data_IF_494733160859
#
_entry.id   IF_494733160859
#
_cell.length_a   1.000
_cell.length_b   1.000
_cell.length_c   1.000
_cell.angle_alpha   90.00
_cell.angle_beta   90.00
_cell.angle_gamma   90.00
#
_symmetry.space_group_name_H-M   'P 1'
#
loop_
_entity.id
_entity.type
_entity.pdbx_description
1 polymer ?
#
# COMPACT_ATOMS: atom_id res chain seq x y z
N UNK A 1 4.16 -20.80 -21.51
CA UNK A 1 2.84 -19.72 -21.00
C UNK A 1 2.70 -18.74 -19.69
N UNK A 2 2.29 -19.73 -18.81
CA UNK A 2 1.62 -18.83 -17.51
C UNK A 2 2.94 -19.06 -16.78
N UNK A 3 4.57 -18.96 -17.05
CA UNK A 3 5.50 -18.79 -16.32
C UNK A 3 5.84 -17.31 -16.73
N UNK A 4 5.36 -17.37 -18.13
CA UNK A 4 6.15 -16.17 -18.34
C UNK A 4 5.18 -15.02 -18.32
N UNK A 5 3.46 -15.20 -17.79
CA UNK A 5 2.72 -14.25 -17.53
C UNK A 5 2.65 -13.95 -16.33
N UNK A 6 3.67 -14.83 -15.17
CA UNK A 6 3.75 -14.43 -13.77
C UNK A 6 5.10 -13.85 -13.70
N UNK A 7 6.25 -14.31 -14.32
CA UNK A 7 7.45 -13.44 -14.29
C UNK A 7 7.45 -12.11 -14.88
N UNK A 8 6.36 -11.50 -15.58
CA UNK A 8 6.22 -10.36 -16.39
C UNK A 8 5.60 -9.73 -15.09
N UNK A 9 4.58 -10.79 -14.40
CA UNK A 9 3.57 -9.57 -13.42
C UNK A 9 4.10 -9.49 -12.04
N UNK A 10 5.61 -10.56 -11.83
CA UNK A 10 6.93 -9.98 -10.71
C UNK A 10 7.24 -8.70 -11.11
N UNK A 11 8.14 -8.87 -12.02
CA UNK A 11 8.90 -8.41 -12.89
C UNK A 11 8.13 -6.55 -12.65
N UNK A 12 6.93 -6.52 -13.13
CA UNK A 12 6.12 -5.18 -12.95
C UNK A 12 5.68 -4.90 -11.47
N UNK A 13 5.35 -6.28 -10.37
CA UNK A 13 4.97 -5.64 -9.09
C UNK A 13 6.31 -4.72 -8.30
N UNK A 14 7.62 -5.56 -8.54
CA UNK A 14 8.83 -5.15 -8.19
C UNK A 14 9.30 -3.59 -8.79
N UNK A 15 9.24 -3.52 -10.17
CA UNK A 15 9.53 -2.23 -11.17
C UNK A 15 8.50 -0.96 -10.59
N UNK A 16 7.51 -1.11 -10.85
CA UNK A 16 6.40 -0.15 -10.82
C UNK A 16 6.48 0.75 -9.03
N UNK A 17 6.91 -0.03 -8.32
CA UNK A 17 7.09 1.09 -6.78
C UNK A 17 8.10 2.50 -7.25
N UNK A 18 9.20 2.04 -8.07
CA UNK A 18 10.04 3.11 -8.39
C UNK A 18 9.44 4.44 -8.74
N UNK A 19 8.23 4.24 -10.19
CA UNK A 19 6.97 4.89 -10.84
C UNK A 19 6.59 5.78 -9.26
N UNK A 20 6.00 4.83 -8.52
CA UNK A 20 4.70 5.15 -7.55
C UNK A 20 6.05 5.99 -6.49
N UNK A 21 6.65 5.71 -6.48
CA UNK A 21 7.45 6.53 -5.46
C UNK A 21 7.70 7.87 -6.20
N UNK A 22 8.01 8.40 -6.71
CA UNK A 22 8.23 9.75 -8.01
C UNK A 22 7.04 10.31 -7.95
N UNK A 23 6.01 9.60 -8.33
CA UNK A 23 4.39 10.21 -8.50
C UNK A 23 4.27 10.43 -6.50
N UNK A 24 4.48 9.55 -5.65
CA UNK A 24 3.50 10.14 -4.51
C UNK A 24 4.68 11.36 -3.41
N UNK A 25 6.33 11.60 -4.39
CA UNK A 25 7.24 12.64 -3.71
C UNK A 25 6.25 13.88 -4.68
N UNK A 26 5.19 13.77 -5.48
CA UNK A 26 4.83 14.98 -6.11
C UNK A 26 3.30 15.47 -5.61
N UNK A 27 2.40 14.22 -5.65
CA UNK A 27 1.12 14.37 -5.40
C UNK A 27 0.94 13.75 -3.79
N UNK A 28 1.58 13.41 -2.93
CA UNK A 28 1.86 13.12 -1.73
C UNK A 28 1.58 11.33 -1.58
N UNK A 29 1.95 10.89 -0.15
CA UNK A 29 1.92 9.73 0.00
C UNK A 29 1.16 8.79 0.51
N UNK A 30 -0.13 9.70 1.13
CA UNK A 30 -1.36 9.79 1.38
C UNK A 30 -2.28 8.73 0.00
N UNK A 31 -2.34 9.77 -0.54
CA UNK A 31 -2.99 9.92 -1.69
C UNK A 31 -2.69 8.67 -2.78
N UNK A 32 -1.30 8.29 -3.20
CA UNK A 32 -1.17 6.98 -3.70
C UNK A 32 -1.59 5.90 -3.29
N UNK A 33 -1.35 5.68 -1.68
CA UNK A 33 -1.58 4.40 -0.96
C UNK A 33 -2.94 4.58 -1.14
N UNK A 34 -3.82 5.41 -1.27
CA UNK A 34 -4.83 5.32 -0.91
C UNK A 34 -5.77 5.10 -2.38
N UNK A 35 -5.10 5.40 -3.58
CA UNK A 35 -5.27 5.15 -5.21
C UNK A 35 -4.92 3.60 -5.37
N UNK A 36 -3.54 3.19 -4.86
CA UNK A 36 -2.94 2.28 -4.77
C UNK A 36 -3.86 0.79 -4.20
N UNK A 37 -4.63 1.19 -3.34
CA UNK A 37 -5.52 -0.01 -2.69
C UNK A 37 -6.96 -0.33 -3.59
N UNK A 38 -7.27 1.39 -3.77
CA UNK A 38 -8.42 1.10 -4.94
C UNK A 38 -8.14 0.21 -6.05
N UNK A 39 -7.07 0.90 -6.90
CA UNK A 39 -6.73 -0.15 -7.70
C UNK A 39 -6.32 -1.47 -7.55
N UNK A 40 -6.10 -1.89 -6.81
CA UNK A 40 -5.65 -3.15 -6.44
C UNK A 40 -6.93 -3.83 -6.20
N UNK A 41 -7.71 -3.10 -5.50
CA UNK A 41 -9.77 -4.10 -5.14
C UNK A 41 -9.99 -4.20 -6.49
N UNK A 42 -9.93 -3.18 -7.28
CA UNK A 42 -10.47 -3.49 -8.94
C UNK A 42 -10.49 -4.60 -9.79
N UNK A 43 -8.76 -4.75 -9.27
CA UNK A 43 -8.20 -5.50 -10.12
C UNK A 43 -8.66 -7.01 -9.48
N UNK A 44 -8.76 -7.02 -8.22
CA UNK A 44 -8.90 -8.15 -7.76
C UNK A 44 -10.38 -8.49 -7.57
N UNK A 45 -11.47 -7.66 -7.97
CA UNK A 45 -12.57 -7.54 -8.11
C UNK A 45 -12.58 -8.08 -9.54
N UNK A 46 -12.06 -8.13 -10.80
CA UNK A 46 -12.10 -8.28 -12.06
C UNK A 46 -11.72 -9.64 -11.91
N UNK A 47 -10.41 -10.21 -11.15
CA UNK A 47 -10.48 -11.47 -11.11
C UNK A 47 -10.95 -12.70 -10.45
N UNK A 48 -11.87 -12.15 -9.34
CA UNK A 48 -13.45 -13.00 -8.63
C UNK A 48 -14.25 -12.74 -9.97
N UNK A 49 -14.36 -11.84 -10.75
CA UNK A 49 -15.56 -12.48 -11.94
C UNK A 49 -15.32 -13.82 -12.24
N UNK A 50 -16.73 -14.48 -12.57
CA UNK A 50 -16.70 -15.56 -12.86
C UNK A 50 -16.86 -15.73 -14.68
N UNK A 51 -15.83 -15.08 -15.38
CA UNK A 51 -16.34 -14.46 -16.68
C UNK A 51 -16.05 -15.92 -17.70
N UNK A 52 -15.85 -16.89 -16.84
CA UNK A 52 -15.84 -18.06 -18.13
C UNK A 52 -14.28 -18.48 -18.57
N UNK A 53 -14.48 -18.94 -19.70
CA UNK A 53 -13.21 -19.46 -20.75
C UNK A 53 -13.50 -18.66 -22.04
N UNK A 54 -12.58 -17.55 -22.76
CA UNK A 54 -12.86 -17.20 -23.63
C UNK A 54 -11.09 -15.69 -23.66
N UNK A 55 -11.80 -15.31 -24.77
CA UNK A 55 -10.97 -14.01 -25.26
C UNK A 55 -11.18 -12.96 -24.17
N UNK A 56 -12.59 -13.15 -23.78
CA UNK A 56 -12.83 -12.18 -22.80
C UNK A 56 -12.14 -12.18 -21.53
N UNK A 57 -12.08 -13.29 -21.15
CA UNK A 57 -11.60 -13.72 -19.78
C UNK A 57 -10.34 -13.45 -19.44
N UNK A 58 -9.58 -14.13 -20.89
CA UNK A 58 -8.12 -13.52 -21.10
C UNK A 58 -7.52 -12.36 -21.06
N UNK A 59 -8.74 -11.39 -21.41
CA UNK A 59 -8.38 -9.74 -21.78
C UNK A 59 -8.72 -9.43 -20.25
N UNK A 60 -9.54 -9.72 -19.67
CA UNK A 60 -10.01 -9.23 -18.38
C UNK A 60 -8.98 -9.96 -17.22
N UNK A 61 -8.36 -10.90 -16.93
CA UNK A 61 -6.86 -11.01 -16.74
C UNK A 61 -5.72 -10.57 -16.64
N UNK A 62 -5.68 -10.07 -18.14
CA UNK A 62 -4.12 -9.54 -18.41
C UNK A 62 -4.30 -7.94 -17.33
N UNK A 63 -5.73 -7.32 -17.58
CA UNK A 63 -6.19 -6.36 -17.55
C UNK A 63 -5.96 -5.79 -15.70
N UNK A 64 -6.92 -7.12 -15.00
CA UNK A 64 -6.51 -6.64 -13.65
C UNK A 64 -5.07 -7.64 -13.26
N UNK A 65 -4.49 -7.96 -14.07
CA UNK A 65 -2.68 -8.32 -13.36
C UNK A 65 -2.32 -6.78 -13.59
N UNK A 66 -1.94 -5.90 -14.14
CA UNK A 66 -1.53 -4.76 -14.82
C UNK A 66 -2.47 -3.52 -13.91
N UNK A 67 -3.84 -3.75 -13.75
CA UNK A 67 -4.30 -2.99 -12.68
C UNK A 67 -3.96 -2.91 -11.26
N UNK A 68 -3.69 -4.45 -10.71
CA UNK A 68 -3.39 -5.25 -9.52
C UNK A 68 -1.58 -4.79 -9.32
N UNK A 69 -0.49 -4.88 -10.27
CA UNK A 69 0.55 -4.81 -10.11
C UNK A 69 0.76 -2.84 -10.20
N UNK A 70 -0.07 -2.39 -10.90
CA UNK A 70 0.15 -0.51 -10.58
C UNK A 70 -0.10 -0.06 -9.65
N UNK A 71 -1.27 -0.65 -8.76
CA UNK A 71 -1.72 -0.60 -7.73
C UNK A 71 -0.65 -0.87 -6.52
N UNK A 72 -0.23 -1.79 -6.66
CA UNK A 72 0.90 -2.82 -5.52
C UNK A 72 1.89 -1.66 -5.76
N UNK A 73 2.49 -0.91 -6.97
CA UNK A 73 3.46 -0.35 -6.85
C UNK A 73 3.52 1.11 -6.76
N UNK A 74 1.65 1.68 -6.50
CA UNK A 74 1.41 2.99 -5.57
C UNK A 74 1.28 2.74 -4.11
N UNK A 75 1.25 1.72 -3.26
CA UNK A 75 1.17 1.13 -2.21
C UNK A 75 2.40 1.16 -1.50
N UNK A 76 3.23 0.07 -2.07
CA UNK A 76 3.57 -0.68 -1.41
C UNK A 76 5.07 0.23 -0.72
N UNK A 77 5.67 0.78 -1.63
CA UNK A 77 6.90 1.28 -1.60
C UNK A 77 6.25 3.05 -0.22
N UNK A 78 5.20 3.33 -1.07
CA UNK A 78 4.76 4.99 -0.43
C UNK A 78 4.28 4.38 1.64
N UNK A 79 3.82 3.45 1.42
CA UNK A 79 3.15 2.67 2.81
C UNK A 79 4.36 2.66 3.65
N UNK A 80 5.81 2.19 3.56
CA UNK A 80 7.45 2.04 4.24
C UNK A 80 7.59 3.91 4.41
N UNK A 81 7.28 4.39 3.37
CA UNK A 81 8.03 5.96 3.83
C UNK A 81 7.01 6.58 4.73
N UNK A 82 6.04 6.34 4.69
CA UNK A 82 4.79 6.83 5.57
C UNK A 82 5.31 6.28 7.06
N UNK A 83 5.36 5.09 7.06
CA UNK A 83 5.77 4.39 8.07
C UNK A 83 7.40 4.68 9.25
N UNK A 84 8.26 4.93 7.85
CA UNK A 84 9.33 5.45 8.28
C UNK A 84 9.38 7.05 9.40
N UNK A 85 8.95 8.05 8.19
CA UNK A 85 8.29 9.45 8.49
C UNK A 85 7.44 9.48 9.88
N UNK A 86 6.58 8.53 10.41
CA UNK A 86 6.10 8.54 11.46
C UNK A 86 7.49 8.72 12.57
N UNK A 87 8.35 8.39 12.65
CA UNK A 87 9.56 7.90 13.63
C UNK A 87 10.65 8.98 13.20
N UNK A 88 10.29 9.80 12.16
CA UNK A 88 11.65 10.99 11.71
C UNK A 88 11.86 11.87 13.07
N UNK A 89 10.99 12.29 14.42
CA UNK A 89 10.90 13.05 15.27
C UNK A 89 12.16 12.66 16.20
N UNK A 90 13.19 13.60 16.78
CA UNK A 90 14.19 12.98 17.46
C UNK A 90 13.73 12.41 18.83
N UNK A 91 12.59 12.08 19.41
CA UNK A 91 11.70 11.57 20.40
C UNK A 91 11.24 10.05 20.25
N UNK A 92 11.28 9.88 18.64
CA UNK A 92 10.40 8.33 18.28
C UNK A 92 12.00 7.78 17.54
N UNK A 93 12.92 8.65 17.08
CA UNK A 93 14.24 8.17 16.31
C UNK A 93 14.76 6.88 16.68
N UNK A 94 14.96 6.53 18.08
CA UNK A 94 15.18 5.43 18.46
C UNK A 94 13.83 4.63 18.33
N UNK A 95 12.98 4.33 18.00
CA UNK A 95 12.14 3.67 17.73
C UNK A 95 12.12 2.82 16.80
N UNK A 96 12.35 3.16 15.20
CA UNK A 96 12.41 3.86 14.05
C UNK A 96 12.50 2.00 14.14
N UNK A 97 13.53 1.19 14.07
CA UNK A 97 13.97 0.40 13.69
C UNK A 97 13.31 -0.76 14.30
N UNK A 98 12.64 -0.53 15.66
CA UNK A 98 11.40 -1.49 16.31
C UNK A 98 10.68 -1.55 15.21
N UNK A 99 10.09 -0.50 14.68
CA UNK A 99 8.78 -0.38 14.06
C UNK A 99 8.47 -0.83 13.01
N UNK A 100 9.57 -0.85 11.98
CA UNK A 100 9.95 -1.55 10.80
C UNK A 100 9.90 -2.76 10.90
N UNK A 101 10.82 -3.57 12.22
CA UNK A 101 10.67 -5.13 12.61
C UNK A 101 9.17 -5.34 13.08
N UNK A 102 8.44 -4.79 13.51
CA UNK A 102 7.23 -5.25 13.70
C UNK A 102 6.50 -4.87 12.63
N UNK A 103 6.37 -3.73 11.53
CA UNK A 103 5.62 -3.81 10.30
C UNK A 103 6.06 -4.86 8.70
N UNK A 104 7.42 -5.69 9.01
CA UNK A 104 7.44 -6.46 8.58
C UNK A 104 7.58 -7.88 8.78
N UNK A 105 7.14 -8.25 10.47
CA UNK A 105 6.50 -9.20 11.06
C UNK A 105 5.58 -9.60 10.55
N UNK A 106 4.37 -8.19 10.67
CA UNK A 106 3.16 -8.25 10.24
C UNK A 106 2.77 -8.85 8.93
N UNK A 107 3.50 -8.15 7.70
CA UNK A 107 3.61 -8.69 6.63
C UNK A 107 4.00 -10.28 6.87
N UNK A 108 4.87 -10.61 7.23
CA UNK A 108 5.38 -12.15 7.29
C UNK A 108 4.55 -13.32 7.66
N UNK A 109 3.78 -12.62 8.78
CA UNK A 109 2.58 -13.29 9.63
C UNK A 109 1.53 -13.13 8.68
N UNK A 110 1.06 -12.59 8.01
CA UNK A 110 0.18 -12.20 6.71
C UNK A 110 0.83 -13.22 5.58
N UNK A 111 1.82 -13.43 5.13
CA UNK A 111 2.33 -14.63 3.96
C UNK A 111 2.00 -15.76 4.36
N UNK A 112 2.18 -16.18 5.36
CA UNK A 112 2.20 -17.51 6.39
C UNK A 112 0.59 -17.76 6.26
N UNK A 113 -0.04 -17.42 6.43
CA UNK A 113 -1.77 -17.46 6.16
C UNK A 113 -2.28 -17.16 5.01
N UNK A 114 -2.02 -16.32 4.31
CA UNK A 114 -2.88 -16.04 2.94
C UNK A 114 -2.93 -17.43 2.23
N UNK A 115 -1.64 -18.39 1.75
CA UNK A 115 -1.88 -19.17 0.97
C UNK A 115 -2.82 -20.02 1.32
N UNK A 116 -2.67 -20.68 3.07
CA UNK A 116 -3.43 -21.27 3.41
C UNK A 116 -5.05 -21.40 3.15
N UNK A 117 -5.34 -19.79 3.70
CA UNK A 117 -6.80 -19.20 3.98
C UNK A 117 -7.52 -19.66 2.29
N UNK A 118 -6.24 -19.30 1.25
CA UNK A 118 -7.12 -19.43 -0.11
C UNK A 118 -7.39 -20.28 -0.69
N UNK A 119 -6.37 -21.34 0.04
CA UNK A 119 -6.70 -23.21 -0.51
C UNK A 119 -7.38 -23.76 -0.06
N UNK A 120 -7.83 -23.57 1.63
CA UNK A 120 -9.31 -23.45 2.44
C UNK A 120 -10.19 -23.00 1.88
N UNK A 121 -10.43 -22.25 1.11
CA UNK A 121 -11.84 -21.32 0.55
C UNK A 121 -11.91 -22.23 -0.74
N UNK A 122 -10.73 -22.61 -1.35
CA UNK A 122 -10.99 -22.83 -2.79
C UNK A 122 -11.79 -24.49 -2.77
N UNK A 123 -11.18 -25.19 -1.67
CA UNK A 123 -11.32 -26.71 -0.97
C UNK A 123 -13.02 -26.89 -1.02
N UNK A 124 -13.47 -25.73 0.22
CA UNK A 124 -14.67 -25.36 0.51
C UNK A 124 -15.67 -25.43 -0.60
N UNK A 125 -15.22 -24.70 -1.51
CA UNK A 125 -15.99 -24.40 -2.63
C UNK A 125 -16.30 -25.26 -3.26
N UNK A 126 -15.39 -26.08 -3.48
CA UNK A 126 -15.45 -27.26 -4.80
C UNK A 126 -16.51 -28.20 -3.73
N UNK A 127 -16.01 -28.56 -2.58
CA UNK A 127 -16.32 -29.62 -1.34
C UNK A 127 -18.09 -28.89 -1.47
N UNK A 128 -18.45 -28.09 -1.05
CA UNK A 128 -19.57 -27.55 -0.60
C UNK A 128 -20.68 -26.94 -1.36
N UNK A 129 -19.78 -26.48 -2.56
CA UNK A 129 -20.97 -25.48 -3.15
C UNK A 129 -20.89 -26.20 -4.73
N UNK A 130 -20.04 -27.15 -5.13
CA UNK A 130 -20.09 -27.89 -6.39
C UNK A 130 -19.21 -27.70 -7.39
N UNK A 131 -18.79 -26.37 -7.55
CA UNK A 131 -17.77 -25.61 -8.26
C UNK A 131 -16.74 -25.99 -8.78
N UNK A 132 -16.76 -26.37 -10.26
CA UNK A 132 -15.10 -26.43 -10.91
C UNK A 132 -13.59 -26.24 -10.18
N UNK A 133 -12.79 -26.64 -10.12
CA UNK A 133 -11.29 -26.31 -9.71
C UNK A 133 -11.09 -25.02 -10.32
N UNK A 134 -11.84 -25.11 -11.82
CA UNK A 134 -11.27 -23.58 -12.63
C UNK A 134 -12.38 -22.74 -11.79
N UNK A 135 -13.11 -22.60 -11.24
CA UNK A 135 -13.97 -21.60 -10.58
C UNK A 135 -13.95 -21.31 -9.60
N UNK A 136 -13.73 -22.23 -8.56
CA UNK A 136 -12.90 -22.15 -7.52
C UNK A 136 -11.38 -21.10 -6.84
N UNK A 137 -11.04 -20.52 -8.39
CA UNK A 137 -10.18 -19.34 -7.85
C UNK A 137 -10.75 -18.20 -7.66
N UNK A 138 -11.96 -17.84 -8.31
CA UNK A 138 -12.82 -16.81 -8.07
C UNK A 138 -12.91 -16.87 -6.87
N UNK A 139 -13.30 -17.34 -5.78
CA UNK A 139 -13.58 -17.26 -4.00
C UNK A 139 -11.99 -16.98 -3.73
N UNK A 140 -11.22 -17.81 -4.02
CA UNK A 140 -9.78 -16.88 -3.20
C UNK A 140 -9.78 -15.78 -3.71
N UNK A 141 -9.90 -15.07 -4.43
CA UNK A 141 -9.79 -13.67 -5.52
C UNK A 141 -11.09 -12.56 -4.23
N UNK A 142 -11.92 -13.04 -4.42
CA UNK A 142 -12.90 -12.55 -3.74
C UNK A 142 -12.28 -12.45 -2.40
N UNK A 143 -11.91 -13.32 -1.55
CA UNK A 143 -11.35 -13.41 0.20
C UNK A 143 -10.09 -11.83 -0.33
N UNK A 144 -9.34 -11.92 -1.11
CA UNK A 144 -8.73 -10.88 -0.95
C UNK A 144 -9.15 -9.60 -1.35
N UNK A 145 -10.31 -9.47 -1.87
CA UNK A 145 -11.34 -8.11 -1.84
C UNK A 145 -11.84 -8.02 -0.47
N UNK A 146 -12.26 -8.87 0.52
CA UNK A 146 -12.87 -8.57 1.88
C UNK A 146 -11.41 -8.01 2.41
N UNK A 147 -10.40 -8.57 2.32
CA UNK A 147 -9.06 -8.38 2.88
C UNK A 147 -8.77 -7.05 2.63
N UNK A 148 -8.73 -6.53 1.82
CA UNK A 148 -8.83 -5.21 1.08
C UNK A 148 -9.37 -3.92 1.87
N UNK A 149 -10.67 -4.56 1.87
CA UNK A 149 -11.83 -3.55 2.71
C UNK A 149 -11.82 -3.68 3.88
N UNK A 150 -11.39 -4.61 4.46
CA UNK A 150 -11.16 -4.76 6.27
C UNK A 150 -9.63 -3.48 6.16
N UNK A 151 -8.50 -4.00 5.37
CA UNK A 151 -7.53 -3.22 5.48
C UNK A 151 -7.55 -1.80 5.17
N UNK A 152 -8.85 -1.52 3.98
CA UNK A 152 -8.92 0.15 4.02
C UNK A 152 -10.29 0.48 5.33
N UNK A 153 -10.71 -0.08 5.49
CA UNK A 153 -11.51 0.37 6.82
C UNK A 153 -10.05 0.57 8.03
N UNK A 154 -9.64 -0.25 8.39
CA UNK A 154 -8.35 0.38 8.98
C UNK A 154 -7.37 0.98 8.72
N UNK A 155 -7.15 1.50 7.57
CA UNK A 155 -6.12 2.73 7.21
C UNK A 155 -6.95 3.82 7.56
N UNK A 156 -8.38 3.82 7.21
CA UNK A 156 -9.26 5.14 7.05
C UNK A 156 -9.31 5.41 8.59
N UNK A 157 -9.95 4.65 9.48
CA UNK A 157 -10.31 4.87 10.57
C UNK A 157 -9.06 5.52 12.53
N UNK A 158 -7.49 4.71 11.23
CA UNK A 158 -6.42 5.04 12.16
C UNK A 158 -6.10 6.49 11.57
N UNK A 159 -6.47 7.13 10.27
CA UNK A 159 -6.33 8.21 9.74
C UNK A 159 -5.25 8.75 10.52
N UNK A 160 -6.29 9.59 11.56
CA UNK A 160 -6.24 10.56 12.31
C UNK A 160 -4.67 10.59 13.12
N UNK A 161 -4.23 9.44 13.02
CA UNK A 161 -2.85 9.32 13.74
C UNK A 161 -1.50 9.52 12.94
N UNK A 162 -1.99 9.03 11.92
CA UNK A 162 -0.61 9.47 10.61
C UNK A 162 -0.90 10.27 9.70
N UNK A 163 -1.94 11.33 9.35
CA UNK A 163 -2.31 12.14 8.20
C UNK A 163 -1.29 13.09 8.24
N UNK A 164 -0.15 13.46 9.16
CA UNK A 164 0.64 14.36 9.13
C UNK A 164 1.81 13.94 8.38
N UNK A 165 2.06 12.69 7.93
CA UNK A 165 2.77 12.23 6.91
C UNK A 165 2.79 11.81 5.97
N UNK A 166 1.15 11.59 5.02
CA UNK A 166 0.26 11.40 4.51
C UNK A 166 1.00 12.14 2.91
N UNK A 167 1.44 13.59 3.70
CA UNK A 167 2.02 14.69 2.70
C UNK A 167 3.31 14.16 1.70
N UNK A 168 3.73 15.40 0.37
CA UNK A 168 4.47 14.98 -0.29
C UNK A 168 5.93 15.88 0.15
N UNK A 169 7.42 15.31 -0.29
CA UNK A 169 8.40 15.53 0.36
C UNK A 169 8.50 17.27 0.80
N UNK A 170 7.96 18.01 0.32
CA UNK A 170 8.11 19.33 0.66
C UNK A 170 7.00 20.00 1.29
N UNK A 171 5.17 19.18 1.46
CA UNK A 171 4.86 19.69 2.56
C UNK A 171 5.00 18.87 3.77
N UNK A 172 5.81 17.86 4.09
CA UNK A 172 6.61 16.92 5.42
C UNK A 172 7.58 17.83 5.72
N UNK A 173 8.82 18.64 4.94
CA UNK A 173 9.50 19.19 5.39
C UNK A 173 9.26 20.67 6.21
N UNK A 174 8.31 21.30 5.42
CA UNK A 174 7.77 22.16 5.98
C UNK A 174 6.78 22.19 7.25
N UNK A 175 5.96 21.19 7.10
CA UNK A 175 5.44 20.76 8.63
C UNK A 175 6.62 20.71 9.88
N UNK A 176 7.77 19.84 9.26
CA UNK A 176 9.21 19.31 10.32
C UNK A 176 9.61 21.08 10.97
N UNK A 177 9.62 22.00 9.87
CA UNK A 177 10.17 23.37 9.92
C UNK A 177 9.42 23.66 10.69
N UNK A 178 8.07 23.98 10.64
CA UNK A 178 7.17 24.71 11.66
C UNK A 178 7.15 24.18 12.88
N UNK A 179 7.14 22.68 13.04
CA UNK A 179 6.83 21.97 14.53
C UNK A 179 8.15 22.77 14.89
N UNK A 180 9.25 22.79 14.43
CA UNK A 180 10.76 22.92 15.07
C UNK A 180 10.84 24.40 15.50
N UNK A 181 10.06 25.18 14.64
CA UNK A 181 10.19 26.63 15.56
C UNK A 181 9.16 26.90 16.41
N UNK A 182 8.00 26.06 16.49
CA UNK A 182 7.15 26.33 17.41
C UNK A 182 7.79 25.79 18.87
N UNK A 183 8.74 25.28 19.13
CA UNK A 183 9.56 24.19 19.84
C UNK A 183 10.31 25.15 20.69
N UNK A 184 10.70 26.13 19.92
CA UNK A 184 11.77 27.41 19.93
C UNK A 184 11.31 28.18 20.74
N UNK A 185 12.45 28.39 21.75
CA UNK A 185 11.61 29.34 23.05
C UNK A 185 11.33 30.73 22.51
N UNK A 186 10.70 31.87 22.57
CA UNK A 186 10.19 33.40 22.25
C UNK A 186 11.47 34.02 21.98
N UNK A 187 12.54 33.69 22.32
CA UNK A 187 14.02 34.84 22.28
C UNK A 187 14.66 34.29 20.90
N UNK A 188 14.73 32.88 20.93
CA UNK A 188 15.73 31.81 19.59
C UNK A 188 14.60 32.24 17.65
N UNK A 189 13.16 31.76 18.77
CA UNK A 189 12.22 32.14 17.26
C UNK A 189 13.00 33.53 16.29
N UNK A 190 12.86 34.49 17.50
CA UNK A 190 13.10 35.78 17.15
C UNK A 190 14.47 36.26 16.29
N UNK A 191 15.70 35.56 17.24
CA UNK A 191 16.68 35.65 16.48
C UNK A 191 17.01 35.08 15.36
N UNK A 192 16.22 34.17 15.16
CA UNK A 192 16.82 33.06 13.55
C UNK A 192 15.75 34.25 12.43
N UNK A 193 14.46 34.65 12.94
CA UNK A 193 13.57 35.46 11.56
C UNK A 193 14.82 36.39 11.37
N UNK A 194 15.47 37.27 12.27
CA UNK A 194 16.47 38.66 12.60
C UNK A 194 17.56 38.04 11.40
N UNK A 195 18.34 36.74 11.55
CA UNK A 195 18.89 36.16 10.73
C UNK A 195 18.78 35.89 9.47
N UNK A 196 17.22 35.37 9.21
CA UNK A 196 17.07 35.46 7.60
C UNK A 196 16.27 36.80 6.69
N UNK A 197 16.40 38.06 7.30
CA UNK A 197 16.02 39.09 6.99
C UNK A 197 17.42 39.88 6.66
N UNK A 198 18.42 39.52 7.40
CA UNK A 198 20.39 40.23 7.06
C UNK A 198 20.96 39.28 6.24
N UNK A 199 20.61 38.39 5.66
CA UNK A 199 21.43 37.55 4.57
C UNK A 199 20.22 37.19 3.18
#
# INVERSE_FOLDING_TARGET
MAGTIYSTFLALVYFLPFIGGILADKFGYGKMVTIGIIAMFAGYVLLALPLGSGTLALACMFSALLVISTGTGLFKGNLQVMVGNLYDSPEYASKRDSAFSIFYMAINIGALFAPTAAVKIMEYAQQNLGVSVNDSYHFAFGVACVSLIISMAIYYSSRRTFKHVEGNIKQTSAGKETAKVEELSPRETKDRIIRRKIG
#
